data_IF_053271861493
#
_entry.id   IF_053271861493
#
_cell.length_a   1.000
_cell.length_b   1.000
_cell.length_c   1.000
_cell.angle_alpha   90.00
_cell.angle_beta   90.00
_cell.angle_gamma   90.00
#
_symmetry.space_group_name_H-M   'P 1'
#
loop_
_entity.id
_entity.type
_entity.pdbx_description
1 polymer ?
#
# COMPACT_ATOMS: atom_id res chain seq x y z
N UNK A 1 -6.33 1.68 3.45
CA UNK A 1 -5.05 1.94 3.82
C UNK A 1 -3.70 0.59 3.93
N UNK A 2 -3.97 -0.20 4.63
CA UNK A 2 -3.13 -1.31 4.25
C UNK A 2 -2.44 -1.71 2.73
N UNK A 3 -3.46 -1.72 1.51
CA UNK A 3 -3.81 -2.35 0.53
C UNK A 3 -2.51 -1.92 -0.58
N UNK A 4 -1.55 -1.02 -0.31
CA UNK A 4 -0.96 -0.16 -1.10
C UNK A 4 0.23 -0.53 -1.21
N UNK A 5 0.99 -0.06 0.40
CA UNK A 5 2.63 -0.63 0.79
C UNK A 5 2.86 -1.83 0.61
N UNK A 6 1.87 -3.03 0.38
CA UNK A 6 2.56 -4.45 0.64
C UNK A 6 1.76 -5.06 -0.99
N UNK A 7 1.51 -4.08 -2.15
CA UNK A 7 1.43 -4.53 -3.02
C UNK A 7 2.70 -5.78 -4.06
N UNK A 8 3.43 -5.69 -3.64
CA UNK A 8 4.77 -6.91 -4.49
C UNK A 8 4.62 -8.07 -3.65
N UNK A 9 4.42 -7.78 -1.97
CA UNK A 9 4.59 -8.80 -1.27
C UNK A 9 3.21 -9.71 -1.47
N UNK A 10 2.09 -9.07 -2.10
CA UNK A 10 0.80 -9.74 -1.42
C UNK A 10 0.60 -10.63 -2.96
N UNK A 11 1.50 -9.91 -4.14
CA UNK A 11 1.16 -10.63 -5.46
C UNK A 11 2.74 -11.58 -5.50
N UNK A 12 3.31 -11.61 -4.62
CA UNK A 12 4.66 -12.86 -4.65
C UNK A 12 4.05 -13.79 -4.44
N UNK A 13 4.45 -14.98 -5.19
CA UNK A 13 4.06 -16.67 -5.12
C UNK A 13 5.09 -17.46 -4.59
N UNK A 14 6.35 -16.56 -3.96
CA UNK A 14 7.48 -17.43 -3.37
C UNK A 14 6.95 -17.89 -1.95
N UNK A 15 7.89 -18.61 -1.16
CA UNK A 15 7.35 -19.10 0.11
C UNK A 15 7.87 -17.77 1.12
N UNK A 16 7.13 -16.88 1.61
CA UNK A 16 7.60 -15.78 2.25
C UNK A 16 7.89 -16.06 3.77
N UNK A 17 8.41 -16.02 4.65
CA UNK A 17 8.49 -16.28 5.89
C UNK A 17 7.06 -16.50 6.57
N UNK A 18 6.86 -17.49 7.72
CA UNK A 18 5.21 -17.57 8.33
C UNK A 18 4.54 -16.88 8.66
N UNK A 19 5.64 -15.44 9.39
CA UNK A 19 4.45 -14.38 10.06
C UNK A 19 4.09 -13.75 8.48
N UNK A 20 5.27 -13.25 7.75
CA UNK A 20 4.19 -12.82 6.51
C UNK A 20 3.51 -13.71 5.60
N UNK A 21 3.52 -14.82 5.22
CA UNK A 21 2.87 -16.00 5.16
C UNK A 21 1.28 -15.39 5.13
N UNK A 22 1.16 -15.91 6.70
CA UNK A 22 0.13 -16.07 7.18
C UNK A 22 -0.88 -14.72 7.10
N UNK A 23 0.03 -13.41 7.10
CA UNK A 23 -0.58 -11.80 7.09
C UNK A 23 -1.15 -11.64 5.29
N UNK A 24 -0.39 -12.48 4.43
CA UNK A 24 -0.77 -12.47 3.07
C UNK A 24 -2.30 -12.98 2.30
N UNK A 25 -2.11 -14.31 3.47
CA UNK A 25 -3.39 -15.03 3.04
C UNK A 25 -4.40 -14.56 3.91
N UNK A 26 -4.22 -14.02 5.03
CA UNK A 26 -5.46 -13.13 5.54
C UNK A 26 -5.94 -11.86 4.56
N UNK A 27 -4.94 -11.53 4.13
CA UNK A 27 -5.02 -10.06 3.20
C UNK A 27 -6.01 -10.64 1.74
N UNK A 28 -5.50 -11.73 1.41
CA UNK A 28 -6.22 -11.85 0.45
C UNK A 28 -6.99 -12.98 0.59
N UNK A 29 -7.90 -13.45 2.25
CA UNK A 29 -8.71 -13.42 2.40
C UNK A 29 -10.09 -12.58 2.71
N UNK A 30 -9.26 -11.84 2.56
CA UNK A 30 -10.29 -10.58 3.61
C UNK A 30 -10.69 -9.50 2.24
N UNK A 31 -9.87 -9.82 1.00
CA UNK A 31 -10.17 -8.51 0.12
C UNK A 31 -10.19 -9.21 -1.27
N UNK A 32 -11.07 -8.37 -2.05
CA UNK A 32 -10.90 -8.74 -3.32
C UNK A 32 -9.13 -8.66 -4.31
N UNK A 33 -8.87 -9.38 -4.94
CA UNK A 33 -7.36 -9.02 -5.32
C UNK A 33 -7.26 -8.35 -7.08
N UNK A 34 -8.92 -7.95 -7.13
CA UNK A 34 -8.74 -7.05 -8.26
C UNK A 34 -8.93 -5.86 -7.77
N UNK A 35 -8.58 -5.39 -6.43
CA UNK A 35 -8.56 -3.86 -5.98
C UNK A 35 -7.53 -3.14 -5.83
N UNK A 36 -6.70 -4.17 -5.44
CA UNK A 36 -4.64 -4.08 -5.36
C UNK A 36 -4.27 -3.82 -6.72
N UNK A 37 -4.06 -2.31 -6.20
CA UNK A 37 -3.82 -1.66 -7.58
C UNK A 37 -2.13 -0.94 -6.78
N UNK A 38 -0.61 -1.28 -7.61
CA UNK A 38 0.57 -0.76 -7.47
C UNK A 38 0.61 0.80 -7.74
N UNK A 39 1.18 1.76 -7.08
CA UNK A 39 1.11 3.27 -6.39
C UNK A 39 3.03 3.45 -7.26
N UNK A 40 3.58 4.13 -7.46
CA UNK A 40 4.71 4.52 -7.02
C UNK A 40 4.87 4.67 -6.02
N UNK A 41 6.12 4.69 -5.49
CA UNK A 41 6.88 4.59 -4.25
C UNK A 41 6.61 6.18 -3.62
N UNK A 42 6.96 7.37 -4.80
CA UNK A 42 6.76 8.45 -3.87
C UNK A 42 5.48 9.31 -3.99
N UNK A 43 3.94 8.46 -4.44
CA UNK A 43 3.11 8.63 -4.48
C UNK A 43 2.60 7.76 -2.78
N UNK A 44 2.78 7.29 -2.74
CA UNK A 44 2.85 6.00 -1.47
C UNK A 44 2.77 6.66 0.04
N UNK A 45 2.07 7.10 0.91
CA UNK A 45 2.44 7.50 1.72
C UNK A 45 2.79 6.35 2.78
N UNK A 46 3.06 5.28 2.80
CA UNK A 46 3.32 4.35 3.61
C UNK A 46 4.88 4.30 3.25
N UNK A 47 5.60 5.10 2.15
CA UNK A 47 6.89 5.39 1.92
C UNK A 47 7.08 6.27 2.92
N UNK A 48 6.61 7.46 3.25
CA UNK A 48 7.23 8.14 4.27
C UNK A 48 7.82 7.33 5.90
N UNK A 49 6.84 6.71 6.40
CA UNK A 49 6.89 5.82 7.50
C UNK A 49 8.00 4.81 7.29
N UNK A 50 8.16 3.96 6.10
CA UNK A 50 8.88 3.28 5.81
C UNK A 50 10.63 3.76 6.03
N UNK A 51 11.03 4.84 5.27
CA UNK A 51 12.28 5.28 5.21
C UNK A 51 12.26 5.34 6.40
N UNK A 52 11.96 5.63 7.47
CA UNK A 52 12.39 6.41 8.84
C UNK A 52 11.82 8.14 9.01
N UNK A 53 10.59 8.18 9.35
CA UNK A 53 10.96 9.69 9.59
C UNK A 53 10.12 10.24 10.85
N UNK A 54 10.21 11.26 11.21
CA UNK A 54 9.48 11.75 12.74
C UNK A 54 8.55 11.42 12.94
N UNK A 55 8.64 11.49 14.29
CA UNK A 55 6.79 11.52 14.69
C UNK A 55 6.10 12.64 14.17
N UNK A 56 6.72 13.72 14.60
CA UNK A 56 6.18 15.22 13.99
C UNK A 56 5.80 15.30 12.40
N UNK A 57 6.51 15.03 11.94
CA UNK A 57 6.76 14.64 10.45
C UNK A 57 5.63 13.79 9.95
N UNK A 58 5.31 12.46 10.86
CA UNK A 58 4.97 11.30 10.32
C UNK A 58 3.32 11.95 10.86
N UNK A 59 3.06 12.86 12.07
CA UNK A 59 1.44 13.39 11.99
C UNK A 59 1.13 14.54 11.22
N UNK A 60 2.12 15.66 10.31
CA UNK A 60 1.81 16.52 9.48
C UNK A 60 1.54 15.60 8.20
N UNK A 61 2.16 14.42 7.75
CA UNK A 61 2.28 13.99 6.29
C UNK A 61 0.34 13.38 5.75
N UNK A 62 0.82 13.24 4.81
CA UNK A 62 -0.36 12.57 4.22
C UNK A 62 -1.19 11.04 4.58
N UNK A 63 -0.10 10.43 5.36
CA UNK A 63 -0.27 8.80 5.87
C UNK A 63 -1.41 8.87 6.54
N UNK A 64 -2.18 9.54 6.96
CA UNK A 64 -3.48 9.93 8.14
C UNK A 64 -4.89 9.76 6.74
N UNK A 65 -4.50 10.92 5.94
CA UNK A 65 -5.75 10.65 5.15
C UNK A 65 -5.61 10.27 4.23
N UNK A 66 -4.68 9.65 3.93
CA UNK A 66 -4.01 9.77 1.91
C UNK A 66 -4.10 10.61 1.18
N UNK A 67 -3.61 10.28 -0.41
CA UNK A 67 -3.71 11.04 -0.67
C UNK A 67 -4.87 11.51 -1.54
N UNK A 68 -4.98 12.85 -2.04
CA UNK A 68 -6.65 13.19 -2.45
C UNK A 68 -7.27 12.49 -3.70
N UNK A 69 -6.12 11.92 -4.72
CA UNK A 69 -7.02 11.23 -5.45
C UNK A 69 -7.22 10.03 -5.36
N UNK A 70 -7.43 9.06 -3.91
CA UNK A 70 -7.69 7.79 -3.60
C UNK A 70 -9.26 8.73 -3.41
N UNK A 71 -9.86 9.45 -3.02
CA UNK A 71 -11.09 10.03 -3.33
C UNK A 71 -11.56 10.32 -4.20
N UNK A 72 -10.96 9.99 -5.20
CA UNK A 72 -11.75 10.00 -6.75
C UNK A 72 -12.39 8.80 -7.58
N UNK A 73 -12.94 8.67 -8.57
CA UNK A 73 -13.20 7.32 -9.42
C UNK A 73 -12.02 6.72 -9.49
N UNK A 74 -11.63 5.27 -9.75
CA UNK A 74 -10.23 4.69 -9.98
C UNK A 74 -9.82 4.89 -11.17
N UNK A 75 -10.22 5.28 -12.21
CA UNK A 75 -10.45 5.62 -13.32
C UNK A 75 -9.48 7.08 -13.34
N UNK A 76 -9.26 7.32 -12.04
CA UNK A 76 -8.71 9.13 -12.06
C UNK A 76 -6.85 8.74 -11.35
N UNK A 77 -6.90 7.60 -11.07
CA UNK A 77 -5.28 7.27 -9.91
C UNK A 77 -4.35 7.11 -10.86
N UNK A 78 -3.25 7.24 -10.07
CA UNK A 78 -2.27 7.51 -10.64
C UNK A 78 -1.64 6.01 -10.85
N UNK A 79 -1.98 5.48 -11.90
CA UNK A 79 -1.38 4.00 -11.96
C UNK A 79 0.50 3.96 -12.64
N UNK A 80 1.10 3.09 -11.68
CA UNK A 80 2.43 3.21 -11.79
C UNK A 80 2.56 2.49 -13.74
N UNK A 81 2.96 3.29 -14.35
CA UNK A 81 3.20 2.63 -15.68
C UNK A 81 4.51 1.43 -14.80
N UNK A 82 4.28 0.34 -15.97
CA UNK A 82 4.92 -1.06 -15.74
C UNK A 82 6.23 -1.42 -15.67
#
# INVERSE_FOLDING_TARGET
MYLFAAYPMIKCKENLGTFVNNRVQEIRRLTNHKDWEHIVGILNPADLPSRGCGAEELAESLWWEGPSWLKKPREEWPLSEA
#
